data_IF_730781316535
#
_entry.id   IF_730781316535
#
_cell.length_a   1.000
_cell.length_b   1.000
_cell.length_c   1.000
_cell.angle_alpha   90.00
_cell.angle_beta   90.00
_cell.angle_gamma   90.00
#
_symmetry.space_group_name_H-M   'P 1'
#
loop_
_entity.id
_entity.type
_entity.pdbx_description
1 polymer ?
#
# COMPACT_ATOMS: atom_id res chain seq x y z
N UNK A 1 36.07 15.09 64.82
CA UNK A 1 35.52 17.17 64.84
C UNK A 1 34.69 16.63 64.03
N UNK A 2 32.98 16.37 64.31
CA UNK A 2 32.10 17.56 64.33
C UNK A 2 32.19 19.08 63.31
N UNK A 3 31.15 18.82 62.19
CA UNK A 3 29.53 18.52 62.67
C UNK A 3 28.99 19.79 61.66
N UNK A 4 27.71 18.90 60.83
CA UNK A 4 26.46 19.39 60.74
C UNK A 4 26.72 21.03 61.08
N UNK A 5 26.03 21.99 59.72
CA UNK A 5 24.56 22.27 59.77
C UNK A 5 24.51 23.92 58.66
N UNK A 6 23.62 23.46 57.78
CA UNK A 6 21.87 24.19 58.11
C UNK A 6 22.32 25.92 57.66
N UNK A 7 21.64 26.24 56.55
CA UNK A 7 20.92 27.40 56.85
C UNK A 7 19.67 27.45 55.69
N UNK A 8 18.79 27.31 55.76
CA UNK A 8 17.36 27.59 55.21
C UNK A 8 17.27 29.32 55.02
N UNK A 9 16.75 29.70 54.16
CA UNK A 9 15.75 30.89 54.41
C UNK A 9 15.29 31.48 52.78
N UNK A 10 14.12 31.99 52.69
CA UNK A 10 13.16 32.16 52.94
C UNK A 10 11.93 32.40 51.93
N UNK A 11 10.97 31.86 51.88
CA UNK A 11 9.67 31.94 51.98
C UNK A 11 8.96 33.62 52.25
N UNK A 12 8.53 34.12 50.90
CA UNK A 12 7.07 35.26 51.20
C UNK A 12 6.81 36.21 49.68
N UNK A 13 5.23 35.42 49.62
CA UNK A 13 4.48 36.14 49.51
C UNK A 13 4.31 37.29 48.52
N UNK A 14 3.39 37.11 47.35
CA UNK A 14 2.02 37.98 47.83
C UNK A 14 0.77 37.65 46.37
N UNK A 15 -0.44 37.33 47.28
CA UNK A 15 -1.11 37.36 46.09
C UNK A 15 -2.21 39.09 46.53
N UNK A 16 -2.57 39.08 45.23
CA UNK A 16 -3.65 40.34 45.28
C UNK A 16 -4.08 40.41 43.66
N UNK A 17 -5.70 39.85 43.78
CA UNK A 17 -6.34 41.00 43.85
C UNK A 17 -6.81 40.88 42.42
N UNK A 18 -8.01 40.27 41.79
CA UNK A 18 -9.24 40.95 41.87
C UNK A 18 -9.34 42.43 41.00
N UNK A 19 -10.05 42.13 39.84
CA UNK A 19 -10.33 43.40 38.97
C UNK A 19 -11.43 42.61 37.41
N UNK A 20 -12.58 42.78 38.57
CA UNK A 20 -13.91 42.40 37.59
C UNK A 20 -13.85 43.81 36.83
N UNK A 21 -14.96 43.77 35.46
CA UNK A 21 -15.29 44.77 34.54
C UNK A 21 -16.44 43.40 33.28
N UNK A 22 -17.58 44.16 33.30
CA UNK A 22 -18.83 43.78 32.73
C UNK A 22 -19.06 43.33 31.92
N UNK A 23 -20.32 42.51 31.54
CA UNK A 23 -21.13 42.38 30.81
C UNK A 23 -21.88 43.38 30.30
N UNK A 24 -21.97 43.53 29.14
CA UNK A 24 -23.15 44.48 28.44
C UNK A 24 -24.12 43.37 27.07
N UNK A 25 -25.36 43.47 27.50
CA UNK A 25 -25.99 42.86 26.16
C UNK A 25 -26.25 44.33 25.51
N UNK A 26 -26.16 43.96 24.08
CA UNK A 26 -26.69 44.29 22.47
C UNK A 26 -27.38 43.86 22.28
N UNK A 27 -28.76 43.98 22.38
CA UNK A 27 -30.12 43.42 21.84
C UNK A 27 -30.72 44.44 20.82
N UNK A 28 -30.60 44.40 18.98
CA UNK A 28 -30.73 45.05 18.10
C UNK A 28 -31.52 43.71 17.27
N UNK A 29 -33.06 43.81 17.37
CA UNK A 29 -33.95 44.17 16.39
C UNK A 29 -33.90 43.82 14.78
N UNK A 30 -34.38 42.58 14.52
CA UNK A 30 -35.71 42.18 13.79
C UNK A 30 -35.50 43.62 12.37
N UNK A 31 -35.20 43.29 11.55
CA UNK A 31 -35.62 43.44 10.23
C UNK A 31 -35.50 42.34 8.71
N UNK A 32 -36.62 41.92 8.17
CA UNK A 32 -36.41 40.73 7.10
C UNK A 32 -37.33 39.93 7.30
N UNK A 33 -38.46 39.35 7.49
CA UNK A 33 -39.77 38.50 7.03
C UNK A 33 -39.83 38.95 5.80
N UNK A 34 -39.53 38.42 4.84
CA UNK A 34 -39.88 38.39 3.73
C UNK A 34 -41.22 37.06 3.36
N UNK A 35 -41.86 37.69 3.48
CA UNK A 35 -43.11 36.55 3.15
C UNK A 35 -43.13 36.07 1.55
N UNK A 36 -42.52 35.21 1.23
CA UNK A 36 -42.79 34.55 -0.22
C UNK A 36 -44.09 33.66 0.11
N UNK A 37 -45.26 34.46 -0.31
CA UNK A 37 -46.65 34.06 -0.85
C UNK A 37 -46.17 32.93 -1.63
N UNK A 38 -47.21 31.89 -1.90
CA UNK A 38 -47.04 30.72 -2.72
C UNK A 38 -47.39 31.21 -4.14
N UNK A 39 -46.51 30.44 -4.94
CA UNK A 39 -46.68 29.79 -6.06
C UNK A 39 -46.14 28.93 -6.53
N UNK A 40 -47.20 27.63 -6.20
CA UNK A 40 -47.03 26.18 -6.88
C UNK A 40 -46.19 26.25 -7.89
N UNK A 41 -44.97 25.67 -8.40
CA UNK A 41 -45.07 25.14 -10.18
C UNK A 41 -45.69 24.31 -10.70
N UNK A 42 -46.42 24.15 -11.17
CA UNK A 42 -46.88 23.14 -12.07
C UNK A 42 -46.09 22.24 -12.01
N UNK A 43 -46.93 20.83 -11.66
CA UNK A 43 -45.76 19.44 -12.24
C UNK A 43 -45.75 19.62 -13.99
N UNK A 44 -45.19 20.21 -14.41
CA UNK A 44 -44.63 20.09 -16.05
C UNK A 44 -44.20 18.44 -16.48
N UNK A 45 -45.09 17.81 -16.60
CA UNK A 45 -44.53 16.46 -17.10
C UNK A 45 -43.55 16.59 -18.33
N UNK A 46 -42.55 16.36 -17.89
CA UNK A 46 -41.43 16.06 -19.01
C UNK A 46 -41.99 15.16 -19.53
N UNK A 47 -42.37 14.83 -20.64
CA UNK A 47 -42.41 13.29 -21.73
C UNK A 47 -41.01 12.73 -21.76
N UNK A 48 -41.31 11.71 -21.08
CA UNK A 48 -40.42 10.82 -21.38
C UNK A 48 -39.81 10.61 -22.85
N UNK A 49 -39.10 11.07 -23.57
CA UNK A 49 -38.58 10.58 -24.59
C UNK A 49 -38.37 8.78 -24.33
N UNK A 50 -39.33 9.10 -25.52
CA UNK A 50 -39.50 6.60 -25.47
C UNK A 50 -38.80 6.98 -26.98
N UNK A 51 -38.10 6.43 -27.19
CA UNK A 51 -36.75 6.32 -28.73
C UNK A 51 -37.76 5.12 -28.85
N UNK A 52 -38.77 5.71 -29.43
CA UNK A 52 -39.52 4.93 -30.57
C UNK A 52 -38.76 4.54 -31.77
N UNK A 53 -38.66 3.52 -31.96
CA UNK A 53 -37.49 2.93 -32.92
C UNK A 53 -38.68 2.60 -34.10
N UNK A 54 -38.67 3.78 -35.24
CA UNK A 54 -39.87 2.95 -36.26
C UNK A 54 -39.37 1.75 -36.97
N UNK A 55 -40.10 0.49 -36.87
CA UNK A 55 -39.98 -0.29 -37.52
C UNK A 55 -39.79 0.11 -39.18
N UNK A 56 -38.84 -0.33 -39.31
CA UNK A 56 -37.86 -0.20 -40.85
C UNK A 56 -36.86 -0.09 -41.18
N UNK A 57 -36.21 -0.61 -41.53
CA UNK A 57 -34.99 -1.47 -41.66
C UNK A 57 -33.71 -1.25 -40.64
N UNK A 58 -33.62 -2.45 -39.82
CA UNK A 58 -32.55 -3.16 -39.46
C UNK A 58 -32.14 -4.32 -40.04
N UNK A 59 -31.13 -3.94 -41.25
CA UNK A 59 -30.48 -5.65 -41.36
C UNK A 59 -29.24 -5.06 -40.53
N UNK A 60 -29.20 -5.91 -39.42
CA UNK A 60 -27.69 -6.06 -38.90
C UNK A 60 -28.03 -7.90 -38.76
N UNK A 61 -26.79 -8.24 -39.07
CA UNK A 61 -26.55 -9.41 -38.80
C UNK A 61 -26.59 -9.70 -37.47
N UNK A 62 -27.48 -11.02 -37.16
CA UNK A 62 -27.88 -11.78 -35.96
C UNK A 62 -26.67 -13.37 -36.14
N UNK A 63 -25.55 -12.86 -36.14
CA UNK A 63 -24.67 -14.03 -35.60
C UNK A 63 -23.06 -13.31 -34.77
N UNK A 64 -22.78 -13.78 -33.69
CA UNK A 64 -21.91 -13.73 -32.99
C UNK A 64 -21.79 -13.00 -31.63
N UNK A 65 -22.56 -12.08 -31.62
CA UNK A 65 -22.52 -11.40 -29.93
C UNK A 65 -23.18 -11.61 -29.16
N UNK A 66 -23.98 -12.66 -28.94
CA UNK A 66 -24.89 -12.38 -27.79
C UNK A 66 -24.43 -13.33 -26.63
N UNK A 67 -23.55 -13.96 -27.21
CA UNK A 67 -22.30 -14.96 -26.01
C UNK A 67 -21.74 -13.87 -25.07
N UNK A 68 -21.20 -13.19 -25.82
CA UNK A 68 -19.81 -12.59 -25.17
C UNK A 68 -20.89 -11.39 -24.21
N UNK A 69 -22.43 -10.87 -23.95
CA UNK A 69 -22.88 -9.99 -22.96
C UNK A 69 -23.01 -11.02 -21.73
N UNK A 70 -23.34 -12.07 -22.12
CA UNK A 70 -24.05 -12.82 -20.83
C UNK A 70 -22.91 -13.29 -19.92
N UNK A 71 -21.57 -13.26 -19.99
CA UNK A 71 -20.48 -13.97 -19.41
C UNK A 71 -19.71 -12.34 -18.48
N UNK A 72 -20.21 -11.18 -19.38
CA UNK A 72 -19.60 -10.15 -18.43
C UNK A 72 -20.52 -9.70 -17.38
N UNK A 73 -21.94 -9.93 -17.14
CA UNK A 73 -22.52 -9.60 -16.18
C UNK A 73 -22.70 -10.65 -14.75
N UNK A 74 -22.23 -12.31 -15.43
CA UNK A 74 -21.92 -12.94 -14.35
C UNK A 74 -20.68 -12.46 -13.37
N UNK A 75 -19.41 -12.15 -13.86
CA UNK A 75 -18.60 -11.58 -12.92
C UNK A 75 -18.42 -10.34 -12.51
N UNK A 76 -19.24 -9.63 -12.45
CA UNK A 76 -19.50 -8.32 -11.39
C UNK A 76 -20.53 -8.84 -10.67
N UNK A 77 -21.97 -9.98 -11.33
CA UNK A 77 -22.69 -10.17 -9.94
C UNK A 77 -21.68 -11.83 -8.99
N UNK A 78 -20.92 -12.15 -9.05
CA UNK A 78 -20.22 -13.25 -8.20
C UNK A 78 -19.82 -12.03 -7.41
N UNK A 79 -18.77 -11.29 -7.01
CA UNK A 79 -18.21 -10.55 -6.34
C UNK A 79 -19.35 -9.93 -5.55
N UNK A 80 -20.54 -9.45 -5.61
CA UNK A 80 -21.23 -8.80 -4.33
C UNK A 80 -21.55 -10.01 -3.30
N UNK A 81 -21.36 -10.78 -3.50
CA UNK A 81 -21.58 -12.38 -2.90
C UNK A 81 -20.93 -13.25 -2.40
N UNK A 82 -19.47 -12.79 -2.36
CA UNK A 82 -18.26 -13.50 -1.41
C UNK A 82 -18.71 -14.07 -0.02
N UNK A 83 -18.74 -14.37 0.82
CA UNK A 83 -18.89 -14.71 2.04
C UNK A 83 -17.89 -13.89 2.89
N UNK A 84 -18.27 -13.41 3.48
CA UNK A 84 -16.84 -12.04 4.36
C UNK A 84 -15.94 -13.17 4.78
N UNK A 85 -15.82 -14.21 4.81
CA UNK A 85 -15.00 -15.56 5.08
C UNK A 85 -14.31 -15.32 3.83
N UNK A 86 -14.02 -15.81 2.88
CA UNK A 86 -13.35 -15.70 1.97
C UNK A 86 -12.61 -14.25 1.44
N UNK A 87 -13.26 -13.21 1.74
CA UNK A 87 -12.36 -11.96 1.88
C UNK A 87 -11.27 -11.32 2.73
N UNK A 88 -11.76 -11.70 3.95
CA UNK A 88 -10.77 -12.28 5.37
C UNK A 88 -9.65 -12.92 4.72
N UNK A 89 -9.99 -14.41 4.59
CA UNK A 89 -8.90 -15.45 4.26
C UNK A 89 -7.82 -14.88 3.00
N UNK A 90 -8.96 -14.25 1.58
CA UNK A 90 -7.46 -13.86 0.77
C UNK A 90 -6.95 -12.17 1.55
N UNK A 91 -7.45 -11.62 2.39
CA UNK A 91 -6.37 -10.51 2.69
C UNK A 91 -5.55 -11.32 3.59
N UNK A 92 -5.68 -11.86 4.86
CA UNK A 92 -4.84 -12.62 5.64
C UNK A 92 -3.98 -13.43 4.77
N UNK A 93 -4.07 -14.00 3.95
CA UNK A 93 -2.92 -14.89 2.77
C UNK A 93 -2.54 -13.51 2.34
N UNK A 94 -2.64 -12.41 1.34
CA UNK A 94 -2.30 -11.58 0.73
C UNK A 94 -1.22 -11.46 1.58
N UNK A 95 -1.15 -10.23 3.30
CA UNK A 95 -0.82 -9.87 4.00
C UNK A 95 0.48 -10.93 4.57
N UNK A 96 0.29 -11.81 4.88
CA UNK A 96 1.24 -13.08 4.76
C UNK A 96 2.38 -13.15 3.96
N UNK A 97 1.35 -13.70 2.94
CA UNK A 97 2.46 -14.05 1.75
C UNK A 97 3.42 -12.39 1.13
N UNK A 98 2.93 -11.45 1.24
CA UNK A 98 3.74 -10.74 0.70
C UNK A 98 4.63 -10.12 2.06
N UNK A 99 4.38 -9.86 3.66
CA UNK A 99 5.51 -9.80 4.56
C UNK A 99 6.68 -10.76 3.80
N UNK A 100 5.91 -12.01 3.90
CA UNK A 100 7.16 -13.30 3.68
C UNK A 100 7.79 -13.07 2.42
N UNK A 101 6.97 -13.15 1.05
CA UNK A 101 7.93 -12.82 0.02
C UNK A 101 9.01 -11.60 -0.13
N UNK A 102 8.96 -10.45 0.56
CA UNK A 102 8.86 -8.82 1.19
C UNK A 102 10.93 -9.43 1.81
N UNK A 103 10.67 -10.40 3.08
CA UNK A 103 11.44 -10.69 3.43
C UNK A 103 12.54 -11.68 2.53
N UNK A 104 11.86 -12.79 2.00
CA UNK A 104 12.75 -13.23 1.09
C UNK A 104 13.44 -12.09 0.07
N UNK A 105 13.12 -11.31 -0.38
CA UNK A 105 13.37 -9.93 -1.35
C UNK A 105 14.44 -9.12 -0.69
N UNK A 106 14.47 -8.61 0.76
CA UNK A 106 15.00 -8.19 1.72
C UNK A 106 16.52 -8.83 1.59
N UNK A 107 16.28 -10.12 2.07
CA UNK A 107 18.02 -11.02 2.47
C UNK A 107 18.02 -10.92 0.74
N UNK A 108 17.80 -11.20 -0.15
CA UNK A 108 18.45 -10.74 -1.78
C UNK A 108 19.20 -9.67 -1.63
N UNK A 109 18.41 -8.59 -1.44
CA UNK A 109 18.64 -6.83 -1.29
C UNK A 109 19.87 -6.27 -0.57
N UNK A 110 19.55 -7.00 1.04
CA UNK A 110 21.13 -6.88 1.88
C UNK A 110 22.63 -8.24 1.46
N UNK A 111 22.28 -8.83 0.18
CA UNK A 111 23.19 -9.82 -0.44
C UNK A 111 24.09 -8.95 -1.57
N UNK A 112 23.38 -7.79 -2.09
CA UNK A 112 23.39 -7.17 -3.25
C UNK A 112 23.76 -5.68 -2.84
N UNK A 113 23.62 -5.47 -1.82
CA UNK A 113 24.30 -4.14 -1.02
C UNK A 113 24.96 -4.39 -0.09
N UNK A 114 25.60 -5.82 0.16
CA UNK A 114 26.80 -6.03 0.86
C UNK A 114 26.76 -5.98 2.31
N UNK A 115 25.07 -5.67 2.57
CA UNK A 115 25.28 -5.36 4.35
C UNK A 115 25.97 -6.38 5.71
N UNK A 116 26.64 -5.88 6.44
CA UNK A 116 26.96 -6.39 7.39
C UNK A 116 25.92 -7.25 8.01
N UNK A 117 26.51 -8.80 8.19
CA UNK A 117 25.24 -9.54 8.72
C UNK A 117 25.15 -9.42 10.21
N UNK A 118 25.67 -8.61 11.27
CA UNK A 118 26.07 -8.24 12.53
C UNK A 118 25.21 -7.55 12.61
N UNK A 119 24.27 -7.04 11.81
CA UNK A 119 23.32 -6.11 12.36
C UNK A 119 21.61 -6.76 12.57
N UNK A 120 21.01 -5.82 13.99
CA UNK A 120 19.69 -6.93 14.24
C UNK A 120 18.84 -6.60 13.13
N UNK A 121 18.41 -6.02 12.19
CA UNK A 121 17.76 -6.58 10.84
C UNK A 121 18.30 -7.80 9.91
N UNK A 122 19.08 -7.68 9.65
CA UNK A 122 19.96 -9.14 8.99
C UNK A 122 19.54 -10.34 9.53
N UNK A 123 19.80 -10.23 11.04
CA UNK A 123 19.40 -11.34 12.04
C UNK A 123 18.20 -11.69 11.90
N UNK A 124 17.07 -11.02 12.11
CA UNK A 124 15.91 -11.17 11.86
C UNK A 124 14.98 -11.57 10.83
N UNK A 125 15.78 -10.80 9.26
CA UNK A 125 15.65 -11.39 8.19
C UNK A 125 15.66 -12.70 7.74
N UNK A 126 16.81 -13.15 8.31
CA UNK A 126 17.30 -14.81 8.32
C UNK A 126 17.18 -15.84 9.47
N UNK A 127 16.61 -15.36 10.41
CA UNK A 127 15.63 -15.84 11.30
C UNK A 127 14.37 -16.70 10.49
N UNK A 128 13.48 -15.65 10.36
CA UNK A 128 12.26 -15.51 9.45
C UNK A 128 12.10 -16.52 7.59
N UNK A 129 13.47 -16.41 7.30
CA UNK A 129 13.26 -17.37 5.89
C UNK A 129 14.59 -18.49 5.68
N UNK A 130 15.58 -18.48 6.92
CA UNK A 130 16.05 -19.52 6.89
C UNK A 130 15.68 -20.72 6.48
N UNK A 131 14.35 -21.19 7.26
CA UNK A 131 13.90 -22.12 7.56
C UNK A 131 13.42 -22.58 6.13
N UNK A 132 12.82 -21.90 5.21
CA UNK A 132 12.55 -21.64 3.61
C UNK A 132 13.73 -21.82 2.65
N UNK A 133 15.20 -20.89 3.03
CA UNK A 133 15.95 -20.95 1.91
C UNK A 133 16.68 -21.54 2.33
N UNK A 134 17.52 -22.18 3.45
CA UNK A 134 17.97 -23.95 3.90
C UNK A 134 17.83 -25.14 2.96
N UNK A 135 16.83 -25.60 2.94
CA UNK A 135 16.45 -26.59 2.37
C UNK A 135 16.17 -26.72 0.90
N UNK A 136 16.28 -25.16 0.27
CA UNK A 136 15.96 -24.93 -1.21
C UNK A 136 17.70 -25.12 -1.72
N UNK A 137 18.80 -24.47 -0.88
CA UNK A 137 20.24 -24.31 -0.89
C UNK A 137 20.52 -25.61 -1.43
N UNK A 138 19.93 -26.79 -0.68
CA UNK A 138 20.70 -28.24 -0.91
C UNK A 138 20.60 -29.08 -2.24
N UNK A 139 19.37 -28.17 -3.16
CA UNK A 139 19.06 -28.17 -4.24
C UNK A 139 19.43 -27.44 -5.35
N UNK A 140 19.55 -26.19 -4.90
CA UNK A 140 20.16 -24.95 -5.41
C UNK A 140 21.77 -24.48 -4.78
N UNK A 141 22.66 -24.92 -5.50
CA UNK A 141 23.96 -23.73 -4.93
C UNK A 141 23.69 -22.23 -5.32
N UNK A 142 24.53 -21.45 -4.51
CA UNK A 142 24.53 -20.05 -4.63
C UNK A 142 26.11 -20.20 -5.41
N UNK A 143 25.77 -18.75 -6.65
CA UNK A 143 26.84 -18.86 -7.19
C UNK A 143 27.02 -17.51 -7.52
N UNK A 144 28.22 -17.12 -7.29
CA UNK A 144 28.90 -15.57 -7.74
C UNK A 144 28.42 -14.61 -6.41
N UNK A 145 28.33 -15.10 -5.28
CA UNK A 145 28.14 -14.13 -4.07
C UNK A 145 26.41 -13.54 -3.83
N UNK A 146 25.51 -14.37 -5.18
CA UNK A 146 23.92 -14.40 -4.66
C UNK A 146 23.48 -15.36 -4.30
N UNK A 147 22.32 -15.79 -3.79
CA UNK A 147 21.84 -16.56 -3.20
C UNK A 147 20.58 -16.71 -3.84
N UNK A 148 20.97 -17.68 -5.13
CA UNK A 148 19.88 -18.11 -6.14
C UNK A 148 18.69 -18.97 -5.51
N UNK A 149 19.01 -19.07 -4.58
CA UNK A 149 18.28 -20.52 -3.77
C UNK A 149 17.16 -19.02 -3.26
N UNK A 150 17.28 -17.86 -2.70
CA UNK A 150 16.44 -17.06 -2.17
C UNK A 150 15.45 -16.31 -3.35
N UNK A 151 16.22 -16.25 -4.46
CA UNK A 151 15.47 -15.92 -5.60
C UNK A 151 14.42 -16.72 -6.38
N UNK A 152 14.94 -18.01 -6.44
CA UNK A 152 13.55 -19.20 -6.43
C UNK A 152 12.53 -19.35 -5.51
N UNK A 153 13.25 -19.34 -4.15
CA UNK A 153 12.14 -19.36 -2.99
C UNK A 153 11.07 -17.88 -3.19
N UNK A 154 11.61 -17.40 -3.59
CA UNK A 154 10.46 -15.96 -3.49
C UNK A 154 9.66 -16.16 -4.72
N UNK A 155 10.12 -16.55 -5.78
CA UNK A 155 9.19 -16.98 -6.87
C UNK A 155 8.13 -17.55 -6.42
N UNK A 156 8.52 -19.30 -6.25
CA UNK A 156 8.13 -20.58 -5.47
C UNK A 156 7.21 -19.64 -4.13
N UNK A 157 7.24 -19.35 -3.95
CA UNK A 157 6.50 -18.22 -2.63
C UNK A 157 5.03 -17.81 -3.28
N UNK A 158 5.81 -17.04 -4.41
CA UNK A 158 4.28 -16.13 -5.33
C UNK A 158 3.49 -17.50 -6.24
N UNK A 159 4.10 -18.20 -6.63
CA UNK A 159 3.22 -19.67 -7.21
C UNK A 159 2.44 -20.32 -5.84
N UNK A 160 2.80 -21.09 -4.95
CA UNK A 160 2.19 -21.21 -3.64
C UNK A 160 1.18 -19.75 -3.40
N UNK A 161 1.52 -19.14 -3.37
CA UNK A 161 0.77 -17.62 -3.27
C UNK A 161 -1.03 -17.58 -3.97
N UNK A 162 -0.41 -17.76 -5.36
CA UNK A 162 -1.25 -17.75 -6.26
C UNK A 162 -2.08 -18.91 -6.81
N UNK A 163 -1.52 -20.20 -6.43
CA UNK A 163 -2.11 -21.11 -5.79
C UNK A 163 -3.15 -21.32 -4.84
N UNK A 164 -2.89 -20.83 -3.36
CA UNK A 164 -4.25 -20.78 -2.75
C UNK A 164 -5.09 -19.94 -2.99
N UNK A 165 -4.87 -18.69 -3.32
CA UNK A 165 -5.69 -17.98 -4.02
C UNK A 165 -6.57 -18.20 -5.09
N UNK A 166 -6.35 -18.85 -5.81
CA UNK A 166 -6.94 -19.89 -7.29
C UNK A 166 -8.16 -20.83 -6.33
N UNK A 167 -7.27 -21.43 -5.59
CA UNK A 167 -8.28 -22.16 -4.81
C UNK A 167 -9.30 -22.28 -4.15
N UNK A 168 -9.11 -20.36 -3.28
CA UNK A 168 -10.14 -19.92 -2.60
C UNK A 168 -10.97 -19.40 -3.44
N UNK A 169 -10.79 -19.09 -4.91
CA UNK A 169 -11.16 -17.75 -5.63
C UNK A 169 -12.21 -18.92 -7.07
N UNK A 170 -11.89 -20.08 -6.55
CA UNK A 170 -12.52 -21.59 -7.66
C UNK A 170 -11.96 -21.69 -9.07
N UNK A 171 -11.07 -20.60 -9.34
CA UNK A 171 -10.09 -20.78 -10.51
C UNK A 171 -9.69 -22.01 -10.85
N UNK A 172 -10.06 -22.06 -12.47
CA UNK A 172 -9.03 -24.06 -12.54
C UNK A 172 -7.48 -23.81 -12.94
N UNK A 173 -6.94 -24.64 -11.86
CA UNK A 173 -5.36 -24.58 -11.73
C UNK A 173 -4.92 -25.46 -13.25
N UNK A 174 -4.80 -25.65 -14.05
CA UNK A 174 -4.47 -26.41 -14.99
C UNK A 174 -4.88 -25.53 -16.15
N UNK A 175 -5.70 -24.81 -16.62
CA UNK A 175 -6.16 -24.16 -17.72
C UNK A 175 -5.45 -22.64 -17.62
N UNK A 176 -5.20 -22.44 -16.59
CA UNK A 176 -4.09 -21.29 -16.44
C UNK A 176 -2.87 -21.33 -15.69
N UNK A 177 -2.41 -22.04 -15.85
CA UNK A 177 -1.07 -22.88 -15.30
C UNK A 177 -0.13 -21.52 -16.00
N UNK A 178 0.22 -21.41 -17.54
CA UNK A 178 1.21 -20.65 -17.82
C UNK A 178 0.92 -19.35 -17.69
N UNK A 179 -0.25 -18.65 -17.49
CA UNK A 179 -0.52 -17.30 -17.35
C UNK A 179 -0.48 -17.13 -15.50
N UNK A 180 -0.79 -18.27 -14.71
CA UNK A 180 -0.31 -17.90 -13.37
C UNK A 180 1.12 -18.34 -12.99
N UNK A 181 2.18 -19.20 -13.70
CA UNK A 181 3.87 -18.91 -13.41
C UNK A 181 4.49 -17.51 -13.94
N UNK A 182 3.47 -16.92 -15.26
CA UNK A 182 4.08 -15.31 -15.15
C UNK A 182 3.33 -14.04 -14.45
N UNK A 183 2.45 -14.61 -14.01
CA UNK A 183 1.83 -13.68 -13.03
C UNK A 183 2.34 -13.42 -11.81
N UNK A 184 3.11 -15.45 -11.29
CA UNK A 184 4.09 -15.09 -9.58
C UNK A 184 5.10 -14.27 -10.17
N UNK A 185 5.92 -13.90 -11.35
CA UNK A 185 7.43 -13.28 -11.71
C UNK A 185 6.63 -11.80 -11.50
N UNK A 186 5.27 -11.24 -11.69
CA UNK A 186 4.69 -10.29 -11.44
C UNK A 186 4.56 -9.53 -9.70
N UNK A 187 3.84 -10.53 -9.30
CA UNK A 187 4.08 -10.55 -7.92
C UNK A 187 5.57 -10.70 -7.15
N UNK A 188 6.47 -11.17 -7.84
CA UNK A 188 8.05 -11.04 -6.99
C UNK A 188 8.00 -9.67 -7.49
N UNK A 189 7.98 -9.06 -8.72
CA UNK A 189 8.25 -7.77 -8.99
C UNK A 189 7.14 -6.92 -7.90
N UNK A 190 6.32 -6.96 -7.68
CA UNK A 190 4.99 -6.57 -6.59
C UNK A 190 6.17 -6.01 -5.33
N UNK A 191 6.48 -7.12 -4.63
CA UNK A 191 6.61 -7.26 -3.41
C UNK A 191 8.52 -6.80 -3.45
N UNK A 192 9.06 -6.86 -4.66
CA UNK A 192 10.55 -6.03 -4.81
C UNK A 192 10.10 -4.36 -4.67
N UNK A 193 8.90 -3.86 -5.34
CA UNK A 193 8.75 -2.04 -5.49
C UNK A 193 8.33 -2.21 -3.38
N UNK A 194 7.43 -3.00 -3.40
CA UNK A 194 7.23 -2.35 -2.38
C UNK A 194 7.76 -2.68 -1.03
N UNK A 195 8.85 -3.40 -1.30
CA UNK A 195 10.05 -3.44 -0.19
C UNK A 195 10.30 -2.49 -0.16
N UNK A 196 11.13 -1.66 -1.45
CA UNK A 196 11.68 -0.47 -1.78
C UNK A 196 10.89 0.61 -0.76
N UNK A 197 9.49 0.76 -1.03
CA UNK A 197 8.48 1.49 -0.36
C UNK A 197 8.34 1.44 0.79
N UNK A 198 8.43 0.34 1.30
CA UNK A 198 8.70 0.11 3.13
C UNK A 198 10.00 0.31 3.47
N UNK A 199 10.93 0.20 3.44
CA UNK A 199 12.18 0.55 3.51
C UNK A 199 12.65 2.07 3.28
N UNK A 200 12.22 2.77 2.23
CA UNK A 200 12.47 3.87 2.16
C UNK A 200 10.92 5.23 3.20
N UNK A 201 10.31 4.44 3.49
CA UNK A 201 9.05 4.99 4.44
C UNK A 201 10.05 4.73 5.95
N UNK A 202 10.07 3.68 5.96
CA UNK A 202 10.98 3.54 7.89
C UNK A 202 12.27 4.19 7.80
N UNK A 203 12.72 4.71 6.53
CA UNK A 203 13.73 5.64 6.00
C UNK A 203 13.39 6.95 6.89
N UNK A 204 12.46 7.42 6.37
CA UNK A 204 11.48 8.92 6.45
C UNK A 204 11.24 9.06 8.18
N UNK A 205 10.47 8.04 8.34
CA UNK A 205 9.97 7.91 9.87
C UNK A 205 11.28 8.26 10.75
N UNK A 206 12.48 7.29 10.48
CA UNK A 206 13.41 7.26 11.44
C UNK A 206 14.53 8.70 11.22
N UNK A 207 14.24 9.55 9.97
CA UNK A 207 15.38 11.22 9.74
C UNK A 207 14.54 12.08 10.74
N UNK A 208 12.94 12.05 11.01
CA UNK A 208 12.37 12.67 11.82
C UNK A 208 12.34 12.56 13.29
N UNK A 209 11.80 11.03 13.86
CA UNK A 209 11.72 10.41 14.54
C UNK A 209 13.29 10.76 15.60
N UNK A 210 13.93 9.70 14.97
CA UNK A 210 15.32 9.19 15.83
C UNK A 210 16.87 9.04 14.80
N UNK A 211 17.55 10.61 14.07
CA UNK A 211 18.00 9.86 12.89
C UNK A 211 19.41 8.92 14.01
N UNK A 212 19.63 9.47 15.02
CA UNK A 212 20.75 8.44 15.78
C UNK A 212 20.62 6.77 16.05
N UNK A 213 19.11 6.27 16.02
CA UNK A 213 19.35 5.14 16.25
C UNK A 213 20.29 4.24 15.54
N UNK A 214 20.52 2.79 15.94
CA UNK A 214 21.61 2.00 15.66
C UNK A 214 20.69 0.84 14.45
N UNK A 215 19.90 1.51 13.97
CA UNK A 215 19.32 0.55 12.90
C UNK A 215 19.37 1.80 11.49
N UNK A 216 19.24 2.62 11.71
CA UNK A 216 19.85 4.17 11.17
C UNK A 216 20.44 4.22 9.60
N UNK A 217 22.02 3.35 10.33
CA UNK A 217 23.08 2.94 9.24
C UNK A 217 22.52 1.59 8.33
N UNK A 218 21.84 0.82 8.82
CA UNK A 218 21.69 -0.23 7.95
C UNK A 218 20.15 0.00 6.86
N UNK A 219 19.37 0.75 7.42
CA UNK A 219 18.20 1.28 6.46
C UNK A 219 19.17 2.35 5.34
N UNK A 220 20.17 3.31 6.07
CA UNK A 220 20.48 4.23 4.81
C UNK A 220 21.55 3.47 4.01
N UNK A 221 22.00 2.40 4.08
CA UNK A 221 22.93 1.27 3.16
C UNK A 221 21.43 0.66 2.55
N UNK A 222 20.64 0.69 2.50
CA UNK A 222 19.94 -0.22 1.63
C UNK A 222 19.13 0.49 1.18
N UNK A 223 18.21 1.88 1.37
CA UNK A 223 17.94 2.90 0.50
C UNK A 223 18.57 3.80 -0.28
N UNK A 224 20.32 4.01 0.18
CA UNK A 224 21.36 4.54 -0.89
C UNK A 224 21.44 4.12 -2.55
N UNK A 225 21.54 2.48 -3.37
CA UNK A 225 21.04 2.25 -4.05
C UNK A 225 20.04 3.64 -5.27
N UNK A 226 19.01 3.50 -4.40
CA UNK A 226 17.48 3.45 -5.24
C UNK A 226 17.51 5.65 -4.75
N UNK A 227 18.02 6.07 -3.39
CA UNK A 227 17.43 7.22 -3.49
C UNK A 227 18.68 8.21 -3.99
N UNK A 228 19.95 7.93 -3.90
CA UNK A 228 21.35 8.25 -4.11
C UNK A 228 20.99 9.25 -6.00
N UNK A 229 20.40 8.35 -6.84
CA UNK A 229 20.06 9.13 -7.96
C UNK A 229 18.80 10.16 -7.86
N UNK A 230 18.43 9.71 -7.40
CA UNK A 230 16.49 11.05 -6.74
C UNK A 230 17.56 12.09 -6.45
N UNK A 231 18.07 12.13 -5.09
CA UNK A 231 18.85 13.04 -4.34
C UNK A 231 19.88 14.11 -5.25
N UNK A 232 20.14 13.54 -6.70
CA UNK A 232 21.14 14.07 -7.48
C UNK A 232 20.06 15.51 -8.09
N UNK A 233 18.45 15.34 -8.64
CA UNK A 233 17.70 16.01 -9.31
C UNK A 233 17.16 16.74 -8.12
N UNK A 234 16.67 16.56 -6.96
CA UNK A 234 16.09 17.64 -5.95
C UNK A 234 16.67 17.88 -4.81
N UNK A 235 16.88 18.96 -4.75
CA UNK A 235 17.60 19.46 -3.61
C UNK A 235 17.04 20.07 -2.69
N UNK A 236 17.99 19.43 -0.97
CA UNK A 236 17.11 19.58 -0.06
C UNK A 236 16.18 20.89 0.08
N UNK A 237 15.09 20.97 0.89
CA UNK A 237 14.31 21.81 1.04
C UNK A 237 13.85 21.76 2.53
N UNK A 238 15.04 22.85 3.21
CA UNK A 238 14.92 23.34 4.96
C UNK A 238 15.34 22.22 5.74
N UNK A 239 16.42 21.39 4.99
CA UNK A 239 16.78 20.65 5.88
C UNK A 239 16.28 19.17 6.07
N UNK A 240 15.11 18.86 5.88
CA UNK A 240 13.97 18.11 5.23
C UNK A 240 14.37 17.28 3.78
N UNK A 241 14.96 16.13 4.12
CA UNK A 241 14.51 15.41 2.32
C UNK A 241 13.54 14.84 1.91
N UNK A 242 13.25 15.73 0.69
CA UNK A 242 11.98 15.04 0.08
C UNK A 242 12.46 14.12 -0.98
N UNK A 243 13.37 13.46 -1.17
CA UNK A 243 13.46 12.43 -2.22
C UNK A 243 12.91 11.30 -1.56
N UNK A 244 12.65 10.57 -0.20
CA UNK A 244 11.53 9.54 -0.23
C UNK A 244 10.11 9.88 -0.67
N UNK A 245 9.81 11.28 -0.36
CA UNK A 245 8.44 11.53 -1.00
C UNK A 245 7.90 11.20 -2.76
N UNK A 246 9.51 11.60 -3.49
CA UNK A 246 9.24 11.30 -4.87
C UNK A 246 9.58 10.10 -5.13
N UNK A 247 10.31 9.48 -4.53
CA UNK A 247 10.69 7.89 -4.59
C UNK A 247 9.33 6.95 -4.30
N UNK A 248 8.45 7.33 -3.69
CA UNK A 248 7.28 7.01 -2.90
C UNK A 248 6.22 7.19 -4.49
N UNK A 249 5.79 8.19 -5.17
CA UNK A 249 5.01 8.61 -6.44
C UNK A 249 5.69 7.54 -7.69
N UNK A 250 7.16 7.50 -7.58
CA UNK A 250 7.67 6.48 -8.44
C UNK A 250 7.44 5.42 -8.68
N UNK A 251 7.32 4.29 -7.27
CA UNK A 251 7.14 3.36 -7.06
C UNK A 251 5.35 3.29 -6.74
N UNK A 252 4.48 3.93 -6.54
CA UNK A 252 2.72 4.10 -6.61
C UNK A 252 2.57 3.88 -8.11
N UNK A 253 3.57 4.47 -8.87
CA UNK A 253 3.09 4.38 -10.41
C UNK A 253 3.86 2.90 -11.06
N UNK A 254 4.41 2.43 -10.46
CA UNK A 254 4.98 1.01 -11.11
C UNK A 254 4.20 0.50 -10.32
N UNK A 255 3.78 0.16 -9.10
CA UNK A 255 2.87 -0.75 -9.14
C UNK A 255 1.39 -1.02 -9.94
N UNK A 256 1.01 0.87 -10.17
CA UNK A 256 -0.20 0.76 -10.99
C UNK A 256 0.20 -0.15 -12.26
N UNK A 257 1.28 0.30 -12.91
CA UNK A 257 1.71 -0.57 -14.02
C UNK A 257 1.65 -2.39 -13.80
N UNK A 258 2.52 -2.65 -12.86
CA UNK A 258 2.20 -3.98 -12.95
C UNK A 258 0.75 -4.44 -12.24
N UNK A 259 0.08 -3.79 -11.91
CA UNK A 259 -1.75 -4.17 -11.69
C UNK A 259 -2.30 -4.22 -13.07
N UNK A 260 -2.27 -3.23 -13.67
CA UNK A 260 -2.22 -3.68 -15.11
C UNK A 260 -2.08 -4.41 -15.94
N UNK A 261 -0.54 -4.85 -15.93
CA UNK A 261 0.11 -5.79 -16.41
C UNK A 261 -0.32 -7.17 -16.39
N UNK A 262 -0.18 -7.44 -14.57
CA UNK A 262 -1.43 -8.60 -14.20
C UNK A 262 -2.79 -9.35 -14.76
N UNK A 263 -3.57 -7.83 -14.73
CA UNK A 263 -5.04 -7.94 -15.37
C UNK A 263 -4.93 -8.30 -16.55
N UNK A 264 -4.36 -7.60 -17.55
CA UNK A 264 -3.77 -8.20 -19.09
C UNK A 264 -3.63 -9.51 -18.98
N UNK A 265 -2.73 -9.90 -18.68
CA UNK A 265 -2.21 -11.93 -18.23
C UNK A 265 -3.77 -12.71 -18.38
N UNK A 266 -4.43 -12.03 -17.15
CA UNK A 266 -6.03 -12.83 -16.76
C UNK A 266 -6.94 -12.21 -17.91
N UNK A 267 -6.44 -11.79 -19.42
CA UNK A 267 -7.57 -11.40 -19.94
C UNK A 267 -9.04 -10.37 -19.43
N UNK A 268 -8.55 -9.69 -18.11
CA UNK A 268 -9.58 -8.79 -17.33
C UNK A 268 -9.02 -7.57 -18.21
N UNK A 269 -9.92 -7.17 -19.13
CA UNK A 269 -9.94 -5.64 -19.43
C UNK A 269 -11.07 -4.90 -18.61
N UNK A 270 -10.67 -4.09 -18.23
CA UNK A 270 -11.47 -3.08 -17.22
C UNK A 270 -11.79 -2.04 -18.17
#
# INVERSE_FOLDING_TARGET
MLGIRWRKSAKRRKARAQRARPRARGRSRNRGARNYRGRAPRRQHKPVSQVTCPAHSCIVPASGYGRICAVADTFTRHRKNAPMFSEIALFLLDTVFTLFGMALLLRVWMQLTRLPTRNAVSQGVFQITDWLVRPLRRIIPGLGGIDWATVVGAWLTAVVFLVLVALISGIDLLGFLPAMLLTALLYVLKWAISLVMWVTLLMAILSWVNPHSPVTPAIDHLTAPVLRPIQRVVPRLGGFDVSPLVLFVIAQILLMVIARLGAGIFGMHY
#
